data_IF_179549521883
#
_entry.id   IF_179549521883
#
_cell.length_a   1.000
_cell.length_b   1.000
_cell.length_c   1.000
_cell.angle_alpha   90.00
_cell.angle_beta   90.00
_cell.angle_gamma   90.00
#
_symmetry.space_group_name_H-M   'P 1'
#
loop_
_entity.id
_entity.type
_entity.pdbx_description
1 polymer ?
#
# COMPACT_ATOMS: atom_id res chain seq x y z
N UNK A 1 23.19 -10.76 37.75
CA UNK A 1 23.58 -10.41 36.51
C UNK A 1 22.77 -9.98 35.98
N UNK A 2 22.00 -8.97 35.14
CA UNK A 2 20.92 -9.25 34.18
C UNK A 2 21.89 -9.37 32.86
N UNK A 3 21.38 -10.33 32.31
CA UNK A 3 21.77 -10.87 30.65
C UNK A 3 20.78 -10.32 29.75
N UNK A 4 21.14 -9.59 28.59
CA UNK A 4 19.98 -9.65 27.26
C UNK A 4 21.25 -10.39 25.88
N UNK A 5 20.25 -10.76 25.40
CA UNK A 5 21.14 -11.65 24.01
C UNK A 5 20.47 -10.77 22.77
N UNK A 6 21.67 -10.88 22.29
CA UNK A 6 21.51 -9.99 20.55
C UNK A 6 21.38 -11.15 19.74
N UNK A 7 20.52 -11.38 18.62
CA UNK A 7 20.86 -11.61 17.32
C UNK A 7 21.75 -10.62 16.48
N UNK A 8 22.86 -10.92 15.97
CA UNK A 8 23.71 -10.13 15.29
C UNK A 8 23.60 -10.48 13.85
N UNK A 9 23.92 -9.72 12.61
CA UNK A 9 24.67 -9.87 11.24
C UNK A 9 25.65 -9.87 11.10
N UNK A 10 25.83 -10.49 9.76
CA UNK A 10 27.53 -10.35 9.71
C UNK A 10 28.37 -8.95 10.46
N UNK A 11 27.70 -7.76 9.96
CA UNK A 11 28.22 -6.35 10.37
C UNK A 11 28.58 -5.93 12.10
N UNK A 12 27.76 -7.38 12.34
CA UNK A 12 27.90 -7.04 14.24
C UNK A 12 26.76 -6.19 14.76
N UNK A 13 25.65 -5.38 13.26
CA UNK A 13 24.35 -5.31 13.35
C UNK A 13 23.34 -5.56 14.68
N UNK A 14 22.95 -4.81 15.61
CA UNK A 14 21.90 -5.90 16.30
C UNK A 14 20.58 -5.56 15.74
N UNK A 15 19.99 -6.83 14.86
CA UNK A 15 18.80 -7.25 14.53
C UNK A 15 17.77 -7.76 15.32
N UNK A 16 17.54 -8.17 16.10
CA UNK A 16 16.93 -8.52 17.47
C UNK A 16 17.77 -8.88 18.42
N UNK A 17 16.77 -9.00 19.52
CA UNK A 17 17.24 -9.00 21.13
C UNK A 17 16.32 -10.13 21.96
N UNK A 18 16.58 -10.65 22.91
CA UNK A 18 15.81 -11.03 23.50
C UNK A 18 16.28 -11.02 25.23
N UNK A 19 15.25 -10.83 26.18
CA UNK A 19 15.33 -10.13 27.82
C UNK A 19 15.37 -11.90 28.49
N UNK A 20 14.52 -12.93 28.07
CA UNK A 20 14.41 -13.86 28.73
C UNK A 20 14.60 -14.76 27.58
N UNK A 21 14.98 -16.50 27.64
CA UNK A 21 14.87 -17.49 26.64
C UNK A 21 15.79 -17.48 25.89
N UNK A 22 14.99 -17.41 24.44
CA UNK A 22 15.48 -17.57 23.07
C UNK A 22 14.84 -17.75 21.89
N UNK A 23 15.53 -17.27 20.86
CA UNK A 23 14.83 -17.85 19.15
C UNK A 23 15.18 -18.85 18.84
N UNK A 24 14.23 -19.92 18.98
CA UNK A 24 14.80 -21.61 18.05
C UNK A 24 15.26 -21.57 16.17
N UNK A 25 16.32 -21.59 16.38
CA UNK A 25 17.19 -21.37 15.07
C UNK A 25 18.04 -20.43 14.61
N UNK A 26 18.34 -19.87 15.67
CA UNK A 26 19.08 -18.23 15.59
C UNK A 26 20.38 -18.40 16.87
N UNK A 27 21.39 -17.88 16.73
CA UNK A 27 22.30 -17.82 17.42
C UNK A 27 22.22 -16.52 18.35
N UNK A 28 22.15 -16.54 19.63
CA UNK A 28 22.50 -15.28 19.95
C UNK A 28 23.75 -15.32 21.47
N UNK A 29 23.91 -13.88 21.41
CA UNK A 29 25.33 -13.76 21.63
C UNK A 29 24.81 -12.81 22.99
N UNK A 30 25.14 -13.46 23.77
CA UNK A 30 24.69 -12.99 25.29
C UNK A 30 25.71 -11.87 25.75
N UNK A 31 25.25 -10.97 26.60
CA UNK A 31 25.25 -9.66 26.86
C UNK A 31 24.97 -9.03 28.31
N UNK A 32 25.87 -8.69 28.76
CA UNK A 32 25.69 -7.67 29.88
C UNK A 32 24.64 -6.26 30.05
N UNK A 33 23.62 -6.34 30.15
CA UNK A 33 22.46 -5.54 29.87
C UNK A 33 22.71 -4.16 30.54
N UNK A 34 24.16 -3.95 31.73
CA UNK A 34 24.21 -2.86 32.67
C UNK A 34 24.64 -1.87 31.86
N UNK A 35 25.19 -2.73 30.54
CA UNK A 35 26.37 -1.98 29.94
C UNK A 35 25.79 -1.77 28.88
N UNK A 36 24.25 -1.46 28.56
CA UNK A 36 23.50 -0.98 27.19
C UNK A 36 23.38 0.72 27.77
N UNK A 37 23.32 1.16 26.11
CA UNK A 37 22.86 3.02 26.29
C UNK A 37 21.80 2.63 27.05
N UNK A 38 21.17 4.12 27.74
CA UNK A 38 20.20 4.04 28.69
C UNK A 38 19.28 4.47 27.90
N UNK A 39 19.21 4.85 26.63
CA UNK A 39 17.89 5.08 25.35
C UNK A 39 17.90 3.94 24.62
N UNK A 40 18.87 2.77 24.90
CA UNK A 40 18.49 1.70 24.18
C UNK A 40 16.94 0.33 23.89
N UNK A 41 16.18 0.52 24.51
CA UNK A 41 15.24 0.41 24.62
C UNK A 41 14.13 1.32 23.83
N UNK A 42 13.94 2.41 24.02
CA UNK A 42 13.19 3.39 23.47
C UNK A 42 13.57 3.76 22.19
N UNK A 43 14.82 3.87 21.63
CA UNK A 43 15.45 4.11 20.04
C UNK A 43 15.48 2.74 19.77
N UNK A 44 15.52 1.67 19.86
CA UNK A 44 15.79 0.63 19.02
C UNK A 44 15.01 0.17 18.14
N UNK A 45 16.07 -0.16 16.94
CA UNK A 45 15.26 0.03 15.83
C UNK A 45 16.11 -1.28 15.29
N UNK A 46 15.71 -2.64 14.28
CA UNK A 46 16.88 -3.40 13.77
C UNK A 46 17.91 -2.91 13.15
N UNK A 47 19.32 -3.08 13.14
CA UNK A 47 20.28 -2.45 12.85
C UNK A 47 20.75 -0.69 13.34
N UNK A 48 19.89 -0.17 14.10
CA UNK A 48 20.43 0.73 15.11
C UNK A 48 21.73 1.08 15.75
N UNK A 49 21.67 -0.29 16.15
CA UNK A 49 22.60 -0.14 17.41
C UNK A 49 23.46 -1.62 16.77
N UNK A 50 25.03 -1.24 17.18
CA UNK A 50 25.59 -2.80 16.74
C UNK A 50 26.47 -2.51 18.14
N UNK A 51 27.06 -3.96 17.99
CA UNK A 51 28.27 -4.49 18.80
C UNK A 51 29.78 -3.88 18.66
N UNK A 52 30.36 -3.44 19.08
CA UNK A 52 31.86 -2.78 18.34
C UNK A 52 32.20 -2.89 20.06
N UNK A 53 33.74 -4.02 20.42
CA UNK A 53 34.61 -3.85 21.59
C UNK A 53 33.97 -3.88 22.67
N UNK A 54 33.58 -5.05 22.85
CA UNK A 54 32.42 -5.14 23.73
C UNK A 54 31.11 -4.23 24.19
N UNK A 55 31.00 -3.21 23.13
CA UNK A 55 30.17 -2.10 23.54
C UNK A 55 28.75 -2.21 23.12
N UNK A 56 27.89 -1.77 23.06
CA UNK A 56 26.90 -1.21 22.24
C UNK A 56 26.48 0.15 21.77
N UNK A 57 27.01 0.47 20.90
CA UNK A 57 27.13 1.52 20.17
C UNK A 57 26.36 1.99 19.14
N UNK A 58 25.51 3.36 18.64
CA UNK A 58 24.81 3.44 17.88
C UNK A 58 25.54 2.83 15.92
N UNK A 59 24.79 2.53 15.56
CA UNK A 59 25.53 2.61 14.10
C UNK A 59 25.66 3.54 12.97
N UNK A 60 26.88 3.91 13.05
CA UNK A 60 27.07 5.15 12.08
C UNK A 60 26.42 5.17 10.14
N UNK A 61 26.02 3.80 10.16
CA UNK A 61 25.49 3.73 8.68
C UNK A 61 24.30 3.34 8.76
N UNK A 62 23.91 3.51 10.21
CA UNK A 62 21.86 3.15 9.91
C UNK A 62 21.15 3.51 8.71
N UNK A 63 20.96 3.05 8.09
CA UNK A 63 19.74 3.71 7.47
C UNK A 63 17.91 3.38 7.90
N UNK A 64 16.97 4.36 8.06
CA UNK A 64 15.74 4.03 8.32
C UNK A 64 15.05 3.46 7.23
N UNK A 65 14.79 2.36 7.35
CA UNK A 65 13.61 1.41 6.09
C UNK A 65 12.98 2.78 5.64
N UNK A 66 12.88 2.76 4.05
CA UNK A 66 11.69 3.45 3.49
C UNK A 66 10.61 2.91 3.66
N UNK A 67 9.61 3.93 4.04
CA UNK A 67 8.02 3.37 4.13
C UNK A 67 7.92 3.31 2.42
N UNK A 68 7.48 1.88 2.75
CA UNK A 68 6.32 1.21 0.99
C UNK A 68 5.75 2.63 0.20
N UNK A 69 6.04 2.83 -1.18
CA UNK A 69 5.17 3.90 -1.79
C UNK A 69 4.04 3.08 -1.54
N UNK A 70 3.22 4.19 -1.09
CA UNK A 70 1.49 4.38 -0.86
C UNK A 70 0.92 4.99 -2.33
N UNK A 71 1.27 4.06 -3.39
CA UNK A 71 1.25 4.72 -4.70
C UNK A 71 -0.51 4.26 -4.94
N UNK A 72 -0.92 4.76 -5.74
CA UNK A 72 -2.57 4.22 -6.39
C UNK A 72 -2.44 2.80 -6.99
N UNK A 73 -3.47 1.66 -6.42
CA UNK A 73 -3.00 0.74 -6.79
C UNK A 73 -3.69 0.95 -8.35
N UNK A 74 -3.27 -0.20 -8.69
CA UNK A 74 -3.64 -1.02 -10.23
C UNK A 74 -5.01 -0.79 -10.39
N UNK A 75 -6.01 -1.43 -9.21
CA UNK A 75 -7.16 -1.61 -9.05
C UNK A 75 -8.00 0.29 -9.26
N UNK A 76 -7.34 0.84 -8.47
CA UNK A 76 -7.72 2.38 -8.37
C UNK A 76 -7.92 2.89 -9.91
N UNK A 77 -7.13 2.73 -10.01
CA UNK A 77 -6.59 3.34 -11.73
C UNK A 77 -7.95 2.35 -13.02
N UNK A 78 -7.97 1.30 -12.70
CA UNK A 78 -8.95 0.23 -13.08
C UNK A 78 -10.01 1.10 -12.96
N UNK A 79 -10.70 1.24 -12.03
CA UNK A 79 -12.15 1.67 -11.61
C UNK A 79 -12.55 3.24 -11.59
N UNK A 80 -11.07 3.86 -11.18
CA UNK A 80 -11.06 5.21 -12.81
C UNK A 80 -11.43 5.34 -14.12
N UNK A 81 -11.22 4.66 -14.61
CA UNK A 81 -11.30 4.16 -16.10
C UNK A 81 -12.66 3.79 -16.53
N UNK A 82 -13.22 2.76 -15.89
CA UNK A 82 -14.17 2.17 -15.70
C UNK A 82 -15.72 3.05 -15.66
N UNK A 83 -15.47 4.05 -14.48
CA UNK A 83 -16.26 4.93 -14.07
C UNK A 83 -16.45 6.59 -15.57
N UNK A 84 -15.03 6.54 -15.90
CA UNK A 84 -15.48 7.37 -17.09
C UNK A 84 -16.17 6.63 -18.52
N UNK A 85 -15.52 5.74 -18.54
CA UNK A 85 -16.06 5.07 -19.61
C UNK A 85 -18.19 5.00 -19.34
N UNK A 86 -18.34 4.58 -18.27
CA UNK A 86 -19.42 4.83 -17.63
C UNK A 86 -20.18 5.82 -18.15
N UNK A 87 -19.76 6.83 -17.62
CA UNK A 87 -20.00 8.31 -17.75
C UNK A 87 -20.50 8.55 -19.56
N UNK A 88 -19.41 8.12 -20.30
CA UNK A 88 -19.13 7.80 -22.16
C UNK A 88 -20.52 7.56 -22.37
N UNK A 89 -20.69 6.21 -22.31
CA UNK A 89 -21.98 5.13 -22.09
C UNK A 89 -23.29 5.57 -22.30
N UNK A 90 -23.23 6.41 -20.46
CA UNK A 90 -24.80 6.85 -20.65
C UNK A 90 -25.02 8.06 -21.20
N UNK A 91 -23.81 8.75 -22.30
CA UNK A 91 -24.45 10.18 -22.47
C UNK A 91 -24.78 9.35 -24.22
N UNK A 92 -24.17 8.19 -24.79
CA UNK A 92 -24.61 8.12 -25.97
C UNK A 92 -26.02 7.51 -25.97
N UNK A 93 -25.97 6.37 -24.77
CA UNK A 93 -26.99 5.83 -24.56
C UNK A 93 -28.48 7.03 -24.26
N UNK A 94 -28.05 8.27 -23.69
CA UNK A 94 -29.19 9.21 -24.18
C UNK A 94 -29.25 10.02 -25.83
N UNK A 95 -28.02 9.93 -25.98
CA UNK A 95 -28.31 10.47 -27.79
C UNK A 95 -29.19 9.58 -28.53
N UNK A 96 -29.08 7.79 -28.63
CA UNK A 96 -29.76 7.25 -29.17
C UNK A 96 -30.94 6.92 -28.72
N UNK A 97 -31.45 7.24 -27.22
CA UNK A 97 -32.99 7.42 -26.89
C UNK A 97 -33.50 8.99 -27.55
N UNK A 98 -33.03 9.72 -27.43
CA UNK A 98 -33.18 11.17 -28.00
C UNK A 98 -33.45 10.63 -30.02
N UNK A 99 -33.10 10.17 -30.35
CA UNK A 99 -32.79 9.73 -31.71
C UNK A 99 -34.09 8.93 -32.01
N UNK A 100 -34.08 7.75 -30.87
CA UNK A 100 -35.22 6.85 -31.33
C UNK A 100 -36.92 7.82 -31.39
N UNK A 101 -36.53 9.08 -30.59
CA UNK A 101 -38.18 9.34 -29.73
C UNK A 101 -38.25 10.31 -31.37
N UNK A 102 -37.37 11.09 -31.70
CA UNK A 102 -36.94 12.04 -33.11
C UNK A 102 -37.98 11.06 -34.42
N UNK A 103 -37.31 9.94 -34.38
CA UNK A 103 -37.67 9.23 -35.43
C UNK A 103 -39.15 8.38 -35.62
N UNK A 104 -39.49 8.15 -34.32
CA UNK A 104 -41.04 7.95 -33.66
C UNK A 104 -41.96 9.08 -34.42
N UNK A 105 -41.58 10.20 -33.74
CA UNK A 105 -42.10 11.62 -34.53
C UNK A 105 -42.56 11.40 -35.74
N UNK A 106 -41.23 11.27 -36.21
CA UNK A 106 -41.46 11.72 -38.27
C UNK A 106 -42.46 10.21 -38.78
N UNK A 107 -42.14 8.95 -38.23
CA UNK A 107 -42.90 7.94 -38.90
C UNK A 107 -44.45 8.25 -38.69
N UNK A 108 -45.03 8.89 -37.43
CA UNK A 108 -46.25 9.12 -37.27
C UNK A 108 -46.32 10.01 -37.81
N UNK A 109 -46.01 11.07 -37.90
CA UNK A 109 -46.57 12.65 -38.94
C UNK A 109 -46.91 11.92 -40.04
N UNK A 110 -45.72 11.04 -41.02
CA UNK A 110 -45.99 10.87 -42.51
C UNK A 110 -47.33 9.62 -42.37
N UNK A 111 -47.51 8.76 -41.50
CA UNK A 111 -48.85 7.52 -41.51
C UNK A 111 -49.60 8.66 -41.48
N UNK A 112 -49.63 9.71 -40.53
CA UNK A 112 -51.07 10.77 -40.60
C UNK A 112 -50.91 11.34 -42.06
N UNK A 113 -50.30 11.79 -42.73
CA UNK A 113 -50.60 12.74 -43.84
C UNK A 113 -50.81 11.28 -45.14
N UNK A 114 -50.28 10.59 -44.56
CA UNK A 114 -50.92 8.89 -46.18
C UNK A 114 -52.23 8.56 -45.92
N UNK A 115 -52.99 8.64 -44.15
CA UNK A 115 -54.24 8.37 -43.92
C UNK A 115 -55.07 9.14 -44.18
N UNK A 116 -54.51 10.31 -44.27
CA UNK A 116 -55.97 11.64 -44.85
C UNK A 116 -55.96 11.78 -46.42
N UNK A 117 -55.40 10.85 -47.26
CA UNK A 117 -55.32 10.91 -49.02
C UNK A 117 -56.29 9.44 -49.04
N UNK A 118 -56.58 8.69 -48.50
CA UNK A 118 -57.41 7.76 -48.63
C UNK A 118 -59.01 7.87 -48.10
N UNK A 119 -59.11 9.07 -47.93
CA UNK A 119 -60.76 9.11 -47.55
C UNK A 119 -61.78 10.12 -48.34
#
# INVERSE_FOLDING_TARGET
MSTIKFELNDKNEIISYVKQGGIVGIDLTDFDASKLPDDFFDNYRSGYYMLQNDKVIENPNYAAPEPPEIGSSTIEQQVAALGYQQMQDNQDKQTLVKQNAQMAYQIMQIQQQLGGQNA
#
